data_IF_786322073848
#
_entry.id   IF_786322073848
#
_cell.length_a   1.000
_cell.length_b   1.000
_cell.length_c   1.000
_cell.angle_alpha   90.00
_cell.angle_beta   90.00
_cell.angle_gamma   90.00
#
_symmetry.space_group_name_H-M   'P 1'
#
loop_
_entity.id
_entity.type
_entity.pdbx_description
1 polymer ?
#
# COMPACT_ATOMS: atom_id res chain seq x y z
N UNK A 1 -2.66 24.33 -30.80
CA UNK A 1 -1.31 23.42 -30.13
C UNK A 1 -0.92 23.98 -29.15
N UNK A 2 -0.45 25.25 -28.99
CA UNK A 2 0.23 26.42 -26.94
C UNK A 2 -0.91 26.22 -26.26
N UNK A 3 -2.54 26.56 -26.27
CA UNK A 3 -3.29 26.27 -25.52
C UNK A 3 -3.23 24.93 -24.77
N UNK A 4 -2.90 23.44 -25.40
CA UNK A 4 -3.68 22.42 -24.58
C UNK A 4 -1.82 22.12 -23.91
N UNK A 5 -0.90 22.37 -24.08
CA UNK A 5 0.01 21.75 -23.24
C UNK A 5 0.27 22.66 -22.29
N UNK A 6 -0.72 23.81 -22.30
CA UNK A 6 -0.40 24.76 -20.88
C UNK A 6 -1.39 24.30 -19.94
N UNK A 7 -2.55 23.84 -20.51
CA UNK A 7 -3.35 23.35 -19.98
C UNK A 7 -3.13 21.71 -19.53
N UNK A 8 -2.62 20.84 -19.82
CA UNK A 8 -1.83 19.64 -19.23
C UNK A 8 -0.89 19.62 -18.48
N UNK A 9 0.07 21.29 -18.55
CA UNK A 9 0.89 21.31 -17.53
C UNK A 9 0.37 22.28 -16.55
N UNK A 10 -0.57 22.70 -16.54
CA UNK A 10 -1.57 23.39 -15.02
C UNK A 10 -2.26 21.79 -14.40
N UNK A 11 -2.80 21.06 -15.09
CA UNK A 11 -3.18 19.64 -15.09
C UNK A 11 -2.08 18.83 -13.54
N UNK A 12 -1.01 18.47 -14.17
CA UNK A 12 0.04 18.03 -13.48
C UNK A 12 0.44 19.01 -12.17
N UNK A 13 1.02 20.43 -12.44
CA UNK A 13 0.71 21.09 -11.35
C UNK A 13 0.09 20.80 -9.92
N UNK A 14 -1.58 20.99 -10.53
CA UNK A 14 -2.11 20.73 -9.50
C UNK A 14 -2.24 19.10 -9.07
N UNK A 15 -1.69 18.60 -9.69
CA UNK A 15 -1.85 16.63 -9.03
C UNK A 15 -0.49 16.82 -8.21
N UNK A 16 0.38 17.67 -8.45
CA UNK A 16 1.84 17.55 -7.76
C UNK A 16 1.38 18.03 -6.57
N UNK A 17 0.27 19.62 -6.14
CA UNK A 17 -0.22 20.01 -5.44
C UNK A 17 -0.63 19.45 -4.37
N UNK A 18 -1.82 18.47 -4.87
CA UNK A 18 -2.55 17.41 -3.97
C UNK A 18 -1.43 16.15 -3.70
N UNK A 19 -0.38 15.91 -4.21
CA UNK A 19 0.64 14.90 -3.77
C UNK A 19 1.24 15.61 -2.15
N UNK A 20 1.68 17.06 -2.58
CA UNK A 20 2.33 17.69 -1.30
C UNK A 20 1.74 17.85 -0.45
N UNK A 21 0.08 17.62 -0.35
CA UNK A 21 -0.98 17.73 0.94
C UNK A 21 -0.66 16.17 1.72
N UNK A 22 -0.75 15.12 0.69
CA UNK A 22 -0.63 14.27 1.33
C UNK A 22 0.69 14.16 2.17
N UNK A 23 1.73 14.79 1.50
CA UNK A 23 3.34 14.45 2.37
C UNK A 23 3.32 15.14 3.40
N UNK A 24 2.73 16.47 3.57
CA UNK A 24 2.45 17.32 4.59
C UNK A 24 1.61 16.26 5.68
N UNK A 25 0.65 15.28 5.51
CA UNK A 25 -0.16 14.71 6.20
C UNK A 25 0.70 13.29 7.01
N UNK A 26 2.00 12.82 6.21
CA UNK A 26 2.88 11.55 6.76
C UNK A 26 3.54 12.51 7.19
N UNK A 27 4.39 13.64 6.80
CA UNK A 27 6.02 13.81 7.61
C UNK A 27 5.62 14.75 9.01
N UNK A 28 4.22 15.82 8.79
CA UNK A 28 3.98 16.76 10.43
C UNK A 28 3.35 16.20 11.39
N UNK A 29 3.01 14.62 10.65
CA UNK A 29 2.16 13.94 11.83
C UNK A 29 3.23 12.62 12.47
N UNK A 30 4.53 12.62 11.57
CA UNK A 30 5.70 11.35 11.78
C UNK A 30 4.77 9.88 11.76
N UNK A 31 4.19 10.08 10.41
CA UNK A 31 3.51 8.16 9.93
C UNK A 31 5.01 8.07 9.27
N UNK A 32 4.60 6.71 9.32
CA UNK A 32 5.43 5.92 8.12
C UNK A 32 5.77 5.89 6.85
N UNK A 33 4.10 6.77 6.41
CA UNK A 33 4.69 6.49 4.86
C UNK A 33 3.07 6.96 4.13
N UNK A 34 2.47 6.37 3.11
CA UNK A 34 1.60 6.92 2.52
C UNK A 34 1.00 5.20 2.14
N UNK A 35 -0.40 5.26 1.52
CA UNK A 35 -1.02 4.24 1.60
C UNK A 35 -2.06 4.51 0.30
N UNK A 36 -1.87 4.39 -1.09
CA UNK A 36 -3.41 5.27 -2.27
C UNK A 36 -4.48 4.27 -2.56
N UNK A 37 -5.17 4.17 -1.46
CA UNK A 37 -6.93 3.17 -2.26
C UNK A 37 -6.83 3.74 -3.50
N UNK A 38 -6.89 3.02 -4.75
CA UNK A 38 -6.70 3.26 -6.23
C UNK A 38 -8.29 2.37 -6.61
N UNK A 39 -9.32 2.52 -6.12
CA UNK A 39 -10.44 2.63 -6.92
C UNK A 39 -11.29 3.51 -7.62
N UNK A 40 -10.87 4.05 -8.96
CA UNK A 40 -11.18 5.30 -9.13
C UNK A 40 -12.76 4.98 -9.62
N UNK A 41 -13.25 3.93 -10.30
CA UNK A 41 -14.77 4.21 -10.68
C UNK A 41 -15.03 4.94 -11.85
N UNK A 42 -14.28 5.65 -12.47
CA UNK A 42 -14.00 7.42 -13.12
C UNK A 42 -13.59 8.71 -12.80
N UNK A 43 -13.07 8.39 -11.67
CA UNK A 43 -11.99 9.30 -11.01
C UNK A 43 -11.34 9.85 -12.01
N UNK A 44 -11.25 11.25 -12.21
CA UNK A 44 -10.17 12.25 -12.95
C UNK A 44 -8.73 11.66 -11.95
N UNK A 45 -8.57 10.92 -10.89
CA UNK A 45 -6.87 10.84 -10.92
C UNK A 45 -6.94 9.01 -10.96
N UNK A 46 -7.02 8.78 -12.40
CA UNK A 46 -6.78 7.47 -12.81
C UNK A 46 -5.84 7.59 -13.70
N UNK A 47 -5.21 6.77 -14.27
CA UNK A 47 -4.70 6.21 -15.18
C UNK A 47 -2.99 7.20 -15.18
N UNK A 48 -2.65 7.62 -16.23
CA UNK A 48 -1.41 8.79 -16.35
C UNK A 48 -1.64 9.36 -15.00
N UNK A 49 -2.42 10.20 -14.80
CA UNK A 49 -2.66 10.77 -13.73
C UNK A 49 -2.48 10.48 -12.31
N UNK A 50 -2.56 9.30 -12.34
CA UNK A 50 -2.80 8.75 -11.04
C UNK A 50 -0.94 8.42 -10.73
N UNK A 51 -0.51 7.35 -12.16
CA UNK A 51 0.85 7.32 -12.04
C UNK A 51 1.61 8.60 -12.08
N UNK A 52 1.37 10.14 -12.00
CA UNK A 52 2.39 11.05 -11.82
C UNK A 52 2.48 11.49 -10.69
N UNK A 53 0.97 11.58 -10.01
CA UNK A 53 0.58 11.52 -8.55
C UNK A 53 1.81 10.81 -7.64
N UNK A 54 1.78 9.20 -8.58
CA UNK A 54 2.42 8.07 -7.33
C UNK A 54 4.06 8.90 -7.34
N UNK A 55 4.51 9.05 -8.91
CA UNK A 55 5.77 9.60 -8.93
C UNK A 55 5.97 10.72 -8.11
N UNK A 56 5.27 11.55 -8.41
CA UNK A 56 5.31 12.74 -6.87
C UNK A 56 5.68 12.64 -5.74
N UNK A 57 4.80 11.83 -5.22
CA UNK A 57 5.01 11.15 -3.72
C UNK A 57 6.42 10.47 -3.76
N UNK A 58 6.90 9.41 -4.68
CA UNK A 58 7.71 9.00 -4.78
C UNK A 58 9.79 9.24 -5.02
N UNK A 59 9.10 10.52 -5.00
CA UNK A 59 10.18 11.45 -4.44
C UNK A 59 10.97 11.46 -3.38
N UNK A 60 10.16 11.59 -2.24
CA UNK A 60 9.60 11.46 -0.87
C UNK A 60 9.96 10.31 0.17
N UNK A 61 9.16 9.14 -0.65
CA UNK A 61 8.83 7.99 -0.05
C UNK A 61 8.68 6.82 -0.54
N UNK A 62 9.41 5.40 -0.77
CA UNK A 62 8.83 4.20 -1.23
C UNK A 62 10.49 4.16 -1.89
N UNK A 63 10.46 2.91 -2.34
CA UNK A 63 12.27 2.75 -2.89
C UNK A 63 12.78 3.34 -3.84
N UNK A 64 11.78 3.58 -4.69
CA UNK A 64 12.29 4.88 -5.96
C UNK A 64 13.68 4.73 -6.56
N UNK A 65 14.02 4.05 -7.61
CA UNK A 65 15.22 3.78 -7.93
C UNK A 65 16.15 5.28 -8.77
N UNK A 66 15.09 6.28 -9.18
CA UNK A 66 15.39 7.35 -10.08
C UNK A 66 15.61 8.43 -8.91
N UNK A 67 16.28 8.41 -7.64
CA UNK A 67 16.82 9.12 -6.69
C UNK A 67 17.47 8.68 -5.67
N UNK A 68 18.50 9.14 -5.29
CA UNK A 68 19.18 8.98 -4.15
C UNK A 68 18.75 9.36 -2.89
N UNK A 69 19.75 8.34 -1.80
CA UNK A 69 19.32 8.72 -0.49
C UNK A 69 19.82 10.08 -0.40
N UNK A 70 20.79 11.09 -0.68
CA UNK A 70 21.16 12.02 -0.43
C UNK A 70 20.14 12.96 -1.27
N UNK A 71 20.05 13.43 -2.65
CA UNK A 71 18.50 14.11 -3.40
C UNK A 71 17.52 13.19 -2.17
N UNK A 72 16.87 13.00 -1.74
CA UNK A 72 15.59 12.40 -1.31
C UNK A 72 15.90 13.38 -0.15
N UNK A 73 16.78 13.00 0.70
CA UNK A 73 17.39 13.98 2.54
C UNK A 73 17.34 15.28 2.17
N UNK A 74 17.93 15.79 1.05
CA UNK A 74 17.59 17.45 0.46
C UNK A 74 16.28 18.07 0.68
N UNK A 75 15.46 17.08 -0.54
CA UNK A 75 13.97 17.57 -0.86
C UNK A 75 13.61 17.77 0.29
N UNK A 76 13.53 16.57 1.51
CA UNK A 76 12.70 16.21 2.42
C UNK A 76 13.43 17.80 3.10
N UNK A 77 14.20 17.79 3.91
CA UNK A 77 14.83 18.98 4.83
C UNK A 77 14.68 20.68 3.70
N UNK A 78 14.71 20.30 2.69
CA UNK A 78 14.10 21.83 1.51
C UNK A 78 12.74 22.04 1.87
N UNK A 79 12.03 21.25 2.70
CA UNK A 79 10.62 21.01 2.59
C UNK A 79 10.37 21.35 3.95
N UNK A 80 10.20 20.52 4.73
CA UNK A 80 10.14 20.18 6.01
C UNK A 80 11.14 20.40 7.41
N UNK A 81 12.55 21.20 6.99
CA UNK A 81 14.00 21.51 8.04
C UNK A 81 14.62 20.79 8.12
N UNK A 82 16.00 20.96 8.49
CA UNK A 82 17.40 20.16 8.25
C UNK A 82 16.91 18.85 9.47
N UNK A 83 16.18 18.75 10.47
CA UNK A 83 15.92 18.12 11.43
C UNK A 83 15.28 16.92 10.93
N UNK A 84 14.39 16.61 10.25
CA UNK A 84 13.56 15.53 9.70
C UNK A 84 14.52 14.68 8.57
N UNK A 85 14.95 14.00 8.97
CA UNK A 85 15.87 12.61 8.65
C UNK A 85 15.41 12.11 8.35
N UNK A 86 14.06 11.05 8.45
CA UNK A 86 13.90 9.67 7.96
C UNK A 86 13.37 9.92 5.82
N UNK A 87 14.02 9.18 5.71
CA UNK A 87 14.39 8.88 4.30
C UNK A 87 13.32 7.34 3.84
N UNK A 88 12.86 6.44 4.83
CA UNK A 88 12.77 5.49 4.51
C UNK A 88 11.31 5.14 4.80
N UNK A 89 10.45 6.31 4.60
CA UNK A 89 8.47 6.59 4.81
C UNK A 89 8.19 5.76 3.51
N UNK A 90 6.98 4.80 3.61
CA UNK A 90 6.55 4.13 2.69
C UNK A 90 5.96 4.26 2.32
N UNK A 91 5.76 3.84 0.71
CA UNK A 91 4.62 4.63 -0.47
C UNK A 91 4.17 2.91 -0.58
N UNK A 92 2.83 2.67 -0.44
CA UNK A 92 2.22 1.93 -1.23
C UNK A 92 0.62 2.23 -1.80
N UNK A 93 0.34 1.05 -2.42
CA UNK A 93 -0.85 1.14 -2.88
C UNK A 93 -2.21 0.06 -2.85
N UNK A 94 -3.11 0.29 -2.58
CA UNK A 94 -4.24 -0.99 -2.73
C UNK A 94 -5.47 -1.01 -3.55
N UNK A 95 -5.71 -2.18 -4.15
CA UNK A 95 -7.26 -1.91 -5.14
C UNK A 95 -7.73 -2.98 -5.06
N UNK A 96 -8.86 -3.14 -5.63
CA UNK A 96 -8.88 -4.99 -6.55
C UNK A 96 -8.96 -5.47 -7.19
N UNK A 97 -8.20 -5.17 -8.24
CA UNK A 97 -8.10 -5.23 -9.27
C UNK A 97 -6.85 -5.97 -9.71
N UNK A 98 -6.44 -6.49 -10.09
CA UNK A 98 -4.66 -6.53 -10.75
C UNK A 98 -4.21 -5.03 -11.62
N UNK A 99 -3.62 -4.81 -10.77
CA UNK A 99 -2.88 -3.48 -10.60
C UNK A 99 -3.21 -2.08 -10.97
N UNK A 100 -3.51 -0.84 -10.35
CA UNK A 100 -3.33 0.20 -11.02
C UNK A 100 -2.61 0.28 -12.18
N UNK A 101 -1.26 -0.12 -12.32
CA UNK A 101 -0.29 0.06 -13.12
C UNK A 101 1.22 -0.44 -13.06
N UNK A 102 1.75 -1.21 -13.70
CA UNK A 102 3.25 -1.53 -13.86
C UNK A 102 4.18 -0.50 -13.58
N UNK A 103 3.61 0.78 -14.16
CA UNK A 103 5.13 1.71 -13.79
C UNK A 103 5.16 2.02 -12.21
N UNK A 104 4.05 1.13 -11.16
CA UNK A 104 4.04 1.25 -9.27
C UNK A 104 5.31 0.33 -9.11
N UNK A 105 5.83 -0.43 -9.93
CA UNK A 105 6.28 -1.64 -9.85
C UNK A 105 7.75 -1.60 -8.57
N UNK A 106 8.43 -0.22 -9.74
CA UNK A 106 9.71 0.14 -8.78
C UNK A 106 9.87 1.29 -7.47
N UNK A 107 8.41 1.54 -7.39
CA UNK A 107 8.63 3.24 -6.51
C UNK A 107 7.28 3.11 -5.05
N UNK A 108 6.67 1.70 -5.30
CA UNK A 108 6.28 1.17 -3.94
C UNK A 108 6.83 -0.42 -3.07
N UNK A 109 6.61 0.17 -2.26
CA UNK A 109 7.24 -0.93 -1.24
C UNK A 109 6.45 -2.39 -1.37
N UNK A 110 4.91 -1.82 -1.19
CA UNK A 110 3.93 -3.02 -0.82
C UNK A 110 2.73 -2.62 -2.24
N UNK A 111 1.85 -3.67 -2.66
CA UNK A 111 0.77 -3.78 -3.39
C UNK A 111 -0.61 -4.82 -1.82
N UNK A 112 -1.11 -4.20 -1.22
CA UNK A 112 -2.32 -4.83 -0.54
C UNK A 112 -3.74 -5.01 -1.61
N UNK A 113 -3.29 -6.25 -2.42
CA UNK A 113 -4.37 -6.81 -2.96
C UNK A 113 -5.98 -6.92 -2.48
N UNK A 114 -6.44 -6.07 -2.52
CA UNK A 114 -7.83 -6.54 -1.58
C UNK A 114 -9.05 -8.03 -2.88
N UNK A 115 -8.40 -8.90 -1.53
CA UNK A 115 -8.72 -10.55 -2.65
C UNK A 115 -9.85 -10.98 -1.96
N UNK A 116 -11.02 -9.82 -1.60
CA UNK A 116 -11.83 -10.16 -0.88
C UNK A 116 -12.97 -11.25 -1.16
N UNK A 117 -12.99 -12.38 -0.91
CA UNK A 117 -13.95 -13.88 -1.29
C UNK A 117 -13.39 -14.25 -2.52
N UNK A 118 -12.03 -14.13 -2.66
CA UNK A 118 -11.22 -14.48 -4.11
C UNK A 118 -10.19 -15.17 -3.14
N UNK A 119 -9.38 -16.28 -4.55
CA UNK A 119 -8.28 -16.81 -4.55
C UNK A 119 -7.22 -15.99 -4.37
N UNK A 120 -6.05 -16.45 -3.73
CA UNK A 120 -5.05 -15.54 -4.10
C UNK A 120 -4.06 -14.87 -5.40
N UNK A 121 -4.40 -14.01 -5.83
CA UNK A 121 -3.37 -14.15 -7.28
C UNK A 121 -3.38 -12.90 -7.49
N UNK A 122 -2.10 -12.67 -8.26
CA UNK A 122 -1.59 -10.84 -8.67
C UNK A 122 -0.65 -10.99 -10.04
N UNK A 123 -0.97 -9.95 -10.85
CA UNK A 123 0.25 -10.22 -11.85
C UNK A 123 1.71 -9.02 -10.77
N UNK A 124 1.67 -8.99 -9.70
CA UNK A 124 2.45 -7.95 -9.14
C UNK A 124 3.71 -9.06 -8.66
N UNK A 125 5.15 -8.17 -8.84
CA UNK A 125 6.38 -8.72 -8.27
C UNK A 125 5.87 -9.81 -6.76
N UNK A 126 5.81 -11.02 -6.59
CA UNK A 126 5.03 -11.77 -5.55
C UNK A 126 5.56 -10.99 -4.40
N UNK A 127 6.59 -10.61 -4.34
CA UNK A 127 7.28 -10.44 -2.76
C UNK A 127 6.99 -8.76 -2.21
N UNK A 128 6.39 -8.62 -3.37
CA UNK A 128 5.31 -6.73 -3.06
C UNK A 128 4.34 -6.92 -2.37
N UNK A 129 3.47 -8.36 -3.21
CA UNK A 129 2.30 -8.54 -2.67
C UNK A 129 1.88 -8.85 -1.51
N UNK A 130 0.69 -8.47 -0.72
CA UNK A 130 -0.15 -8.71 0.79
C UNK A 130 -1.71 -9.14 0.31
N UNK A 131 -2.07 -10.18 0.16
CA UNK A 131 -3.12 -10.10 0.09
C UNK A 131 -4.55 -10.05 1.37
N UNK A 132 -5.18 -8.96 0.94
CA UNK A 132 -5.88 -8.49 1.96
C UNK A 132 -7.51 -9.10 1.92
N UNK A 133 -7.44 -9.96 3.72
CA UNK A 133 -9.07 -10.70 3.60
C UNK A 133 -10.37 -9.39 4.00
N UNK A 134 -11.78 -9.53 4.03
CA UNK A 134 -12.42 -8.56 4.26
C UNK A 134 -13.00 -9.19 5.83
N UNK A 135 -11.80 -9.06 6.79
CA UNK A 135 -12.16 -9.19 8.51
C UNK A 135 -13.21 -8.13 9.06
N UNK A 136 -13.03 -7.44 7.91
CA UNK A 136 -14.57 -5.98 8.63
C UNK A 136 -16.23 -6.47 8.53
N UNK A 137 -16.45 -7.66 7.32
CA UNK A 137 -18.01 -8.44 7.07
C UNK A 137 -17.92 -9.79 8.00
N UNK A 138 -17.04 -10.23 7.50
CA UNK A 138 -16.05 -11.71 7.94
C UNK A 138 -15.63 -12.36 8.99
N UNK A 139 -15.66 -10.89 10.21
CA UNK A 139 -14.96 -11.77 11.52
C UNK A 139 -16.12 -12.37 12.18
N UNK A 140 -17.02 -13.00 12.27
CA UNK A 140 -17.93 -14.09 12.89
C UNK A 140 -17.65 -15.10 12.10
N UNK A 141 -16.97 -15.35 11.05
CA UNK A 141 -17.15 -16.48 10.16
C UNK A 141 -15.76 -17.52 10.78
N UNK A 142 -16.07 -18.62 10.28
CA UNK A 142 -14.90 -19.45 10.80
C UNK A 142 -13.49 -19.18 9.92
N UNK A 143 -13.76 -19.24 8.89
CA UNK A 143 -12.44 -19.02 7.85
C UNK A 143 -12.01 -17.48 7.83
N UNK A 144 -12.29 -16.45 8.36
CA UNK A 144 -12.58 -14.95 8.53
C UNK A 144 -11.95 -14.04 7.60
N UNK A 145 -12.96 -14.44 6.76
CA UNK A 145 -12.87 -13.80 4.95
C UNK A 145 -11.93 -13.98 4.38
N UNK A 146 -11.40 -15.85 4.65
CA UNK A 146 -10.08 -16.10 3.52
C UNK A 146 -8.81 -16.13 4.29
N UNK A 147 -8.34 -15.46 5.61
CA UNK A 147 -7.30 -14.54 5.74
C UNK A 147 -6.56 -15.87 6.25
N UNK A 148 -6.88 -17.47 7.05
CA UNK A 148 -5.92 -18.18 7.09
C UNK A 148 -5.60 -18.77 5.47
N UNK A 149 -6.43 -18.70 4.53
CA UNK A 149 -5.74 -19.61 3.33
C UNK A 149 -4.62 -18.62 2.83
N UNK A 150 -4.84 -16.94 2.99
CA UNK A 150 -3.67 -15.85 2.24
C UNK A 150 -2.47 -16.61 3.84
N UNK A 151 -2.63 -16.45 4.51
CA UNK A 151 -1.10 -16.82 5.68
C UNK A 151 -0.39 -18.20 4.79
N UNK A 152 -1.62 -19.13 4.47
CA UNK A 152 -0.45 -20.39 4.06
C UNK A 152 -0.13 -20.01 2.84
N UNK A 153 -0.56 -19.24 2.08
CA UNK A 153 -0.35 -19.45 0.36
C UNK A 153 0.78 -19.31 0.12
N UNK A 154 1.62 -19.73 -0.83
CA UNK A 154 3.05 -19.61 -1.21
C UNK A 154 3.09 -19.51 -2.78
N UNK A 155 3.35 -18.52 -3.60
CA UNK A 155 3.55 -18.27 -5.20
C UNK A 155 4.20 -19.58 -5.51
N UNK A 156 4.19 -19.77 -6.46
CA UNK A 156 4.66 -20.85 -7.44
C UNK A 156 6.40 -20.62 -7.40
N UNK A 157 6.62 -19.31 -7.19
CA UNK A 157 8.20 -19.13 -7.19
C UNK A 157 8.47 -17.74 -6.41
N UNK A 158 9.32 -17.60 -5.48
CA UNK A 158 9.45 -16.82 -4.51
C UNK A 158 8.79 -16.69 -3.35
N UNK A 159 8.69 -15.60 -2.75
CA UNK A 159 8.20 -15.37 -1.67
C UNK A 159 7.03 -14.16 -1.77
N UNK A 160 6.01 -14.84 -0.94
CA UNK A 160 5.02 -13.28 -0.95
C UNK A 160 5.42 -12.14 -0.26
N UNK A 161 4.81 -10.96 -0.38
CA UNK A 161 5.00 -10.16 0.82
C UNK A 161 4.24 -10.05 1.60
N UNK A 162 2.91 -10.65 1.69
CA UNK A 162 2.18 -11.12 3.16
C UNK A 162 0.69 -11.17 3.36
N UNK A 163 0.12 -11.39 4.05
CA UNK A 163 -1.14 -11.67 4.52
C UNK A 163 -1.59 -9.81 5.28
N UNK A 164 -2.88 -9.62 4.57
CA UNK A 164 -3.64 -8.08 5.56
C UNK A 164 -4.86 -8.56 5.71
N UNK A 165 -5.67 -7.47 6.26
CA UNK A 165 -6.81 -7.60 6.87
C UNK A 165 -7.28 -6.42 6.87
N UNK A 166 -8.80 -5.94 5.77
CA UNK A 166 -9.95 -4.88 6.30
C UNK A 166 -10.51 -4.76 7.33
N UNK A 167 -10.44 -3.84 7.99
CA UNK A 167 -10.97 -3.96 10.03
C UNK A 167 -10.46 -4.77 10.56
N UNK A 168 -9.27 -4.92 10.41
CA UNK A 168 -8.62 -6.08 11.35
C UNK A 168 -8.76 -6.03 12.50
N UNK A 169 -9.11 -4.61 13.41
CA UNK A 169 -9.72 -4.21 14.71
C UNK A 169 -11.07 -5.38 15.29
N UNK A 170 -11.86 -5.84 13.88
CA UNK A 170 -12.98 -6.49 14.39
C UNK A 170 -12.28 -8.33 15.00
N UNK A 171 -11.19 -8.45 14.51
CA UNK A 171 -10.60 -9.91 14.98
C UNK A 171 -10.14 -9.40 16.91
N UNK A 172 -10.29 -8.51 17.62
CA UNK A 172 -10.12 -8.18 19.01
C UNK A 172 -11.13 -8.28 19.66
N UNK A 173 -12.35 -8.96 18.89
CA UNK A 173 -13.79 -9.05 19.25
C UNK A 173 -13.98 -10.81 19.71
N UNK A 174 -14.51 -10.67 21.27
CA UNK A 174 -14.08 -12.39 22.00
C UNK A 174 -15.28 -13.31 21.21
N UNK A 175 -15.19 -14.49 20.70
CA UNK A 175 -16.22 -14.89 20.54
C UNK A 175 -15.98 -16.52 20.15
N UNK A 176 -17.33 -17.19 19.81
CA UNK A 176 -16.37 -19.13 19.88
C UNK A 176 -15.41 -19.16 18.72
N UNK A 177 -14.92 -18.88 17.61
CA UNK A 177 -13.60 -18.66 17.06
C UNK A 177 -12.99 -18.06 17.40
N UNK A 178 -13.05 -16.94 17.98
CA UNK A 178 -11.61 -15.93 19.08
C UNK A 178 -11.76 -15.99 20.33
N UNK A 179 -11.14 -16.72 20.65
CA UNK A 179 -11.47 -17.00 22.25
C UNK A 179 -10.40 -15.71 22.91
N UNK A 180 -9.72 -14.91 22.59
CA UNK A 180 -9.54 -14.05 23.03
C UNK A 180 -8.44 -12.70 21.97
N UNK A 181 -8.48 -11.63 22.45
CA UNK A 181 -8.02 -10.60 20.97
C UNK A 181 -6.88 -10.70 20.24
N UNK A 182 -7.20 -10.62 19.29
CA UNK A 182 -6.65 -11.09 18.08
C UNK A 182 -5.81 -12.18 17.85
N UNK A 183 -6.85 -13.69 18.56
CA UNK A 183 -5.90 -14.43 18.10
C UNK A 183 -5.59 -15.37 16.94
N UNK A 184 -6.89 -14.76 15.81
CA UNK A 184 -6.66 -15.83 14.65
C UNK A 184 -5.78 -14.80 13.75
N UNK A 185 -5.31 -13.57 13.73
CA UNK A 185 -4.77 -12.77 13.26
C UNK A 185 -3.05 -13.43 13.78
N UNK A 186 -3.21 -13.50 14.90
CA UNK A 186 -1.95 -14.14 15.58
C UNK A 186 -1.61 -15.40 15.60
N UNK A 187 -2.62 -16.18 14.85
CA UNK A 187 -2.25 -17.47 14.19
C UNK A 187 -2.21 -17.98 12.70
N UNK A 188 -2.42 -16.32 12.37
CA UNK A 188 -2.27 -16.43 10.55
C UNK A 188 -0.42 -15.86 10.74
N UNK A 189 -0.03 -14.99 11.82
CA UNK A 189 1.17 -14.58 11.66
C UNK A 189 2.61 -15.69 11.75
N UNK A 190 1.83 -16.65 12.25
CA UNK A 190 2.25 -17.74 13.08
C UNK A 190 2.80 -18.78 11.67
N UNK A 191 1.47 -19.02 10.77
CA UNK A 191 1.62 -19.48 10.28
C UNK A 191 2.35 -19.32 8.61
N UNK A 192 2.26 -18.27 8.40
CA UNK A 192 3.14 -17.29 7.20
C UNK A 192 4.31 -17.79 8.17
N UNK A 193 4.84 -17.43 9.45
CA UNK A 193 6.19 -17.05 9.77
C UNK A 193 6.49 -18.48 10.76
N UNK A 194 6.32 -19.74 10.20
CA UNK A 194 6.69 -20.88 11.53
C UNK A 194 8.17 -20.86 12.47
N UNK A 195 7.59 -21.52 13.58
CA UNK A 195 9.16 -21.06 14.48
C UNK A 195 9.89 -21.81 13.96
N UNK A 196 11.03 -21.61 13.58
CA UNK A 196 12.49 -22.81 13.33
C UNK A 196 12.54 -23.61 14.63
N UNK A 197 12.39 -24.72 14.02
CA UNK A 197 12.91 -26.09 15.27
C UNK A 197 14.26 -26.37 15.03
#
# INVERSE_FOLDING_TARGET
MENGEEKDAAILKAIEMYAEYFLDQVFENDLDGFDADYEPESDFLSGDYFVHFMNHLAKYMGPNPDITKEERLALIQARYGETVTDIDKMLCVDAPGDAPSEALYDICNYYFKQSYGSSPYSSWPSEKVVYCANVGDEWQSADLGGLYDYARYQPANGKKGGFGAFFIHRDYNVHENNPYPYKRFRECIQIQNPAVN
#
